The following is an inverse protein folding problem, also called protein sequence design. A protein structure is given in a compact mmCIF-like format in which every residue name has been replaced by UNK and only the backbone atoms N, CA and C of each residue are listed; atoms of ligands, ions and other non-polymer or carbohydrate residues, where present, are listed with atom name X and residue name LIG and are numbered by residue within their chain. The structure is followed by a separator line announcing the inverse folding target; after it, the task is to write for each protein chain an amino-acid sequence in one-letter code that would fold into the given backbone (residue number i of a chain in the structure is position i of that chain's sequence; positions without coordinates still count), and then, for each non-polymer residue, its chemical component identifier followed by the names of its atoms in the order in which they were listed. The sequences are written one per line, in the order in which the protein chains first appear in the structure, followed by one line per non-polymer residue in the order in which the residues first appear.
data_IF_542597559930
#
_entry.id   IF_542597559930
#
_cell.length_a   1.000
_cell.length_b   1.000
_cell.length_c   1.000
_cell.angle_alpha   90.00
_cell.angle_beta   90.00
_cell.angle_gamma   90.00
#
_symmetry.space_group_name_H-M   'P 1'
#
loop_
_entity.id
_entity.type
_entity.pdbx_description
1 polymer ?
#
# COMPACT_ATOMS: atom_id res chain seq x y z
N UNK A 1 11.09 10.00 -11.38
CA UNK A 1 11.00 11.20 -10.24
C UNK A 1 10.74 11.16 -8.76
N UNK A 2 11.16 11.84 -7.99
CA UNK A 2 12.03 11.91 -6.86
C UNK A 2 11.06 12.79 -5.95
N UNK A 3 10.34 12.49 -4.76
CA UNK A 3 10.03 13.53 -4.25
C UNK A 3 10.73 15.36 -3.79
N UNK A 4 10.78 16.24 -3.67
CA UNK A 4 11.41 17.57 -3.58
C UNK A 4 11.66 17.43 -2.51
N UNK A 5 12.73 18.68 -1.72
CA UNK A 5 12.94 18.23 -0.51
C UNK A 5 12.02 19.73 0.10
N UNK A 6 11.03 19.62 1.44
CA UNK A 6 10.29 20.58 2.17
C UNK A 6 9.36 20.60 0.88
N UNK A 7 8.55 19.56 0.77
CA UNK A 7 6.83 19.44 -0.14
C UNK A 7 6.23 18.69 0.30
N UNK A 8 5.99 18.81 1.60
CA UNK A 8 5.08 17.47 2.26
C UNK A 8 3.51 17.22 1.86
N UNK A 9 3.45 18.25 0.43
CA UNK A 9 2.16 17.92 0.15
C UNK A 9 2.35 16.81 -1.03
N UNK A 10 3.68 16.59 -2.06
CA UNK A 10 4.16 15.16 -2.36
C UNK A 10 4.02 14.26 -1.95
N UNK A 11 3.75 14.05 -0.11
CA UNK A 11 3.54 12.71 0.32
C UNK A 11 2.45 12.30 0.29
N UNK A 12 1.41 12.61 0.13
CA UNK A 12 0.07 12.30 0.59
C UNK A 12 -0.48 10.80 0.00
N UNK A 13 -0.01 10.73 -0.86
CA UNK A 13 0.00 9.15 -1.48
C UNK A 13 0.58 7.69 -0.22
N UNK A 14 1.73 8.26 0.27
CA UNK A 14 2.24 7.22 0.48
C UNK A 14 2.03 7.45 2.21
N UNK A 15 1.36 8.87 2.43
CA UNK A 15 1.01 9.07 3.60
C UNK A 15 -0.34 7.83 3.99
N UNK A 16 -1.13 8.30 2.83
CA UNK A 16 -2.37 7.12 2.74
C UNK A 16 -2.46 6.43 3.34
N UNK A 17 -1.24 5.31 2.78
CA UNK A 17 -1.07 3.98 2.41
C UNK A 17 -0.32 3.97 4.49
N UNK A 18 0.68 4.90 4.31
CA UNK A 18 1.17 4.18 5.96
C UNK A 18 -0.52 4.28 7.05
N UNK A 19 -1.41 5.51 6.43
CA UNK A 19 -2.56 5.47 7.15
C UNK A 19 -3.09 4.02 7.49
N UNK A 20 -3.67 3.69 6.48
CA UNK A 20 -3.99 2.35 5.77
C UNK A 20 -3.21 1.18 7.19
N UNK A 21 -2.45 0.96 6.85
CA UNK A 21 -1.60 0.16 7.05
C UNK A 21 -1.57 0.19 8.61
N UNK A 22 -1.51 1.31 9.13
CA UNK A 22 -1.34 1.32 10.76
C UNK A 22 -3.01 0.73 11.24
N UNK A 23 -4.14 1.62 10.57
CA UNK A 23 -5.38 1.13 10.66
C UNK A 23 -5.36 -0.39 11.16
N UNK A 24 -5.27 -0.67 9.94
CA UNK A 24 -5.39 -2.55 9.45
C UNK A 24 -4.88 -3.71 10.11
N UNK A 25 -3.29 -3.02 10.28
CA UNK A 25 -2.58 -4.08 10.87
C UNK A 25 -1.83 -4.09 12.28
N UNK A 26 -1.01 -2.25 11.95
CA UNK A 26 -0.15 -2.57 13.17
C UNK A 26 -0.69 -2.14 14.34
N UNK A 27 -2.09 -1.50 13.94
CA UNK A 27 -2.64 -1.11 15.64
C UNK A 27 -3.67 -2.39 16.26
N UNK A 28 -3.74 -3.75 15.12
CA UNK A 28 -4.44 -4.28 15.45
C UNK A 28 -3.53 -5.46 16.38
N UNK A 29 -2.60 -5.83 15.62
CA UNK A 29 -1.20 -6.65 16.10
C UNK A 29 -0.71 -6.30 17.33
N UNK A 30 -0.21 -7.26 18.30
CA UNK A 30 0.51 -7.25 19.27
C UNK A 30 1.71 -8.30 18.91
N UNK A 31 2.82 -7.68 17.88
CA UNK A 31 4.25 -8.61 17.76
C UNK A 31 4.22 -9.36 18.79
N UNK A 32 5.07 -10.26 18.91
CA UNK A 32 5.89 -11.40 19.13
C UNK A 32 7.40 -11.09 19.17
N UNK A 33 7.70 -10.92 17.46
CA UNK A 33 8.78 -10.58 17.50
C UNK A 33 9.14 -10.01 16.13
N UNK A 34 10.25 -9.44 15.53
CA UNK A 34 10.22 -8.85 14.25
C UNK A 34 10.14 -9.34 13.27
N UNK A 35 10.50 -10.94 13.15
CA UNK A 35 10.35 -11.43 12.03
C UNK A 35 8.41 -11.49 12.01
N UNK A 36 7.84 -11.79 12.89
CA UNK A 36 6.43 -12.01 12.92
C UNK A 36 5.62 -10.66 12.34
N UNK A 37 6.36 -9.57 12.84
CA UNK A 37 6.24 -8.30 12.21
C UNK A 37 6.29 -8.05 10.93
N UNK A 38 7.33 -8.30 10.18
CA UNK A 38 7.63 -8.71 9.16
C UNK A 38 7.11 -9.27 8.09
N UNK A 39 6.57 -10.78 8.82
CA UNK A 39 5.64 -12.02 7.66
C UNK A 39 4.31 -10.79 7.73
N UNK A 40 3.62 -10.47 8.98
CA UNK A 40 2.40 -9.87 8.84
C UNK A 40 2.26 -8.46 7.99
N UNK A 41 3.18 -7.42 7.98
CA UNK A 41 3.39 -6.52 7.14
C UNK A 41 3.54 -6.70 5.69
N UNK A 42 4.16 -7.94 5.54
CA UNK A 42 4.65 -8.49 4.32
C UNK A 42 3.21 -9.13 3.59
N UNK A 43 2.44 -9.76 4.34
CA UNK A 43 1.11 -10.08 3.79
C UNK A 43 0.09 -9.18 3.56
N UNK A 44 0.02 -8.49 4.94
CA UNK A 44 -0.68 -6.73 4.49
C UNK A 44 -0.64 -6.33 3.27
N UNK A 45 0.97 -6.20 2.61
CA UNK A 45 1.46 -5.06 1.57
C UNK A 45 0.74 -6.50 -0.03
N UNK A 46 1.52 -7.70 0.33
CA UNK A 46 0.69 -8.43 -0.82
C UNK A 46 -0.79 -8.26 -1.54
N UNK A 47 -1.37 -8.36 -0.19
CA UNK A 47 -2.88 -8.39 -0.15
C UNK A 47 -3.33 -6.57 -0.43
N UNK A 48 -2.98 -5.62 -0.45
CA UNK A 48 -2.92 -4.49 -0.66
C UNK A 48 -2.68 -4.14 -1.91
N UNK A 49 -1.50 -5.00 -2.68
CA UNK A 49 -1.53 -4.58 -3.86
C UNK A 49 -2.02 -5.46 -4.99
N UNK A 50 -2.43 -6.93 -4.44
CA UNK A 50 -2.92 -7.95 -5.82
C UNK A 50 -4.41 -8.17 -5.19
N UNK A 51 -4.92 -7.55 -3.99
CA UNK A 51 -6.22 -8.11 -3.89
C UNK A 51 -7.50 -7.01 -3.72
N UNK A 52 -6.68 -5.91 -3.16
CA UNK A 52 -7.70 -4.52 -2.54
C UNK A 52 -7.85 -3.80 -4.10
N UNK A 53 -9.19 -3.84 -4.15
CA UNK A 53 -9.66 -3.02 -5.39
C UNK A 53 -9.88 -1.63 -4.48
N UNK A 54 -9.62 -0.46 -5.20
CA UNK A 54 -9.52 0.98 -5.49
C UNK A 54 -10.50 1.61 -6.15
N UNK A 55 -11.50 2.37 -5.73
CA UNK A 55 -12.36 3.02 -6.35
C UNK A 55 -11.60 3.85 -7.70
N UNK A 56 -10.57 4.80 -7.47
CA UNK A 56 -9.73 5.22 -8.22
C UNK A 56 -9.17 4.49 -9.33
N UNK A 57 -8.98 3.52 -8.97
CA UNK A 57 -8.60 2.70 -10.02
C UNK A 57 -9.98 1.43 -11.11
N UNK A 58 -11.16 2.04 -10.87
CA UNK A 58 -12.11 1.61 -11.56
C UNK A 58 -12.34 0.39 -10.93
N UNK A 59 -12.12 0.12 -9.50
CA UNK A 59 -12.37 -1.14 -8.73
C UNK A 59 -11.34 -2.38 -9.23
N UNK A 60 -10.18 -1.92 -9.61
CA UNK A 60 -8.96 -2.70 -9.89
C UNK A 60 -7.96 -2.66 -8.28
N UNK A 61 -7.37 -4.03 -8.40
CA UNK A 61 -5.85 -3.81 -7.31
C UNK A 61 -4.94 -3.25 -8.53
N UNK A 62 -4.23 -2.22 -7.29
CA UNK A 62 -2.89 -1.69 -7.96
C UNK A 62 -2.02 -3.26 -9.23
N UNK A 63 -1.91 -4.02 -8.85
CA UNK A 63 -1.19 -4.64 -9.71
C UNK A 63 -2.11 -4.89 -11.10
N UNK A 64 -3.37 -5.09 -10.74
CA UNK A 64 -4.34 -5.43 -11.87
C UNK A 64 -4.26 -3.92 -12.61
N UNK A 65 -4.71 -2.94 -12.05
CA UNK A 65 -4.71 -1.95 -12.63
C UNK A 65 -3.00 -1.33 -13.70
N UNK A 66 -1.92 -1.72 -13.07
CA UNK A 66 -0.90 -2.05 -13.68
C UNK A 66 -0.54 -2.38 -14.63
N UNK A 67 -0.84 -3.97 -14.68
CA UNK A 67 -1.03 -4.67 -16.24
C UNK A 67 -1.82 -4.22 -17.18
N UNK A 68 -2.94 -3.75 -17.35
CA UNK A 68 -3.43 -3.00 -17.35
C UNK A 68 -2.95 -2.01 -18.65
N UNK A 69 -2.60 -1.07 -17.82
CA UNK A 69 -1.57 0.33 -18.21
C UNK A 69 -0.57 -0.12 -19.49
N UNK A 70 0.25 -1.42 -18.93
CA UNK A 70 1.24 -2.42 -19.70
C UNK A 70 0.74 -2.88 -21.42
N UNK A 71 -0.71 -3.16 -21.04
CA UNK A 71 -0.98 -3.91 -22.01
C UNK A 71 -1.91 -2.70 -22.97
N UNK A 72 -2.06 -1.16 -22.76
CA UNK A 72 -2.53 -0.64 -23.57
C UNK A 72 -1.47 0.26 -23.92
N UNK A 73 -0.43 0.21 -23.51
CA UNK A 73 0.82 1.19 -24.45
C UNK A 73 1.89 -0.03 -25.66
#
# INVERSE_FOLDING_TARGET
EFITPYTPEQNGVIERVFRTLKEECVWLCRFQSRDEAERLIARWIEVYNTERPHEALAWMSPVQWRERQQQAA
#
